data_IF_958052866589
#
_entry.id   IF_958052866589
#
_cell.length_a   1.000
_cell.length_b   1.000
_cell.length_c   1.000
_cell.angle_alpha   90.00
_cell.angle_beta   90.00
_cell.angle_gamma   90.00
#
_symmetry.space_group_name_H-M   'P 1'
#
loop_
_entity.id
_entity.type
_entity.pdbx_description
1 polymer ?
#
# COMPACT_ATOMS: atom_id res chain seq x y z
N UNK A 1 -9.57 24.07 8.19
CA UNK A 1 -9.81 23.26 7.07
C UNK A 1 -9.94 24.08 5.69
N UNK A 2 -9.77 24.37 4.36
CA UNK A 2 -9.19 24.76 3.33
C UNK A 2 -10.57 24.85 2.40
N UNK A 3 -10.92 25.91 1.63
CA UNK A 3 -11.95 26.10 0.85
C UNK A 3 -12.33 24.68 0.16
N UNK A 4 -11.61 24.03 -0.33
CA UNK A 4 -11.60 23.23 -1.15
C UNK A 4 -12.44 21.97 -0.99
N UNK A 5 -12.61 21.34 0.82
CA UNK A 5 -12.94 21.06 1.21
C UNK A 5 -14.35 21.15 1.44
N UNK A 6 -14.58 22.26 1.83
CA UNK A 6 -16.18 23.04 1.80
C UNK A 6 -16.81 22.71 0.17
N UNK A 7 -16.42 22.43 -1.03
CA UNK A 7 -16.69 22.50 -1.72
C UNK A 7 -17.47 21.03 -2.17
N UNK A 8 -16.69 19.83 -1.39
CA UNK A 8 -16.80 18.68 -1.47
C UNK A 8 -18.03 18.22 -0.08
N UNK A 9 -18.07 18.91 0.64
CA UNK A 9 -18.80 18.69 2.39
C UNK A 9 -20.41 19.23 1.79
N UNK A 10 -20.38 20.27 0.79
CA UNK A 10 -21.81 21.46 0.54
C UNK A 10 -22.94 20.40 -0.02
N UNK A 11 -22.81 19.12 -0.55
CA UNK A 11 -23.67 18.38 -1.31
C UNK A 11 -23.73 16.97 -0.63
N UNK A 12 -23.41 16.32 0.50
CA UNK A 12 -23.44 15.21 1.32
C UNK A 12 -24.78 15.25 1.45
N UNK A 13 -25.67 14.13 0.63
CA UNK A 13 -26.80 13.63 1.00
C UNK A 13 -26.07 12.30 1.81
N UNK A 14 -26.26 11.78 3.16
CA UNK A 14 -25.45 10.93 3.86
C UNK A 14 -24.29 10.42 4.21
N UNK A 15 -23.16 10.61 4.95
CA UNK A 15 -22.00 9.97 5.45
C UNK A 15 -21.86 8.16 5.25
N UNK A 16 -23.07 7.75 4.91
CA UNK A 16 -22.43 6.22 4.76
C UNK A 16 -22.50 5.97 3.06
N UNK A 17 -22.23 7.34 2.22
CA UNK A 17 -22.49 6.79 1.09
C UNK A 17 -21.30 7.91 0.57
N UNK A 18 -20.47 8.19 1.35
CA UNK A 18 -19.31 9.53 1.21
C UNK A 18 -17.59 8.73 2.00
N UNK A 19 -17.21 8.80 1.21
CA UNK A 19 -15.25 8.33 1.02
C UNK A 19 -15.18 7.45 2.73
N UNK A 20 -15.16 5.87 2.02
CA UNK A 20 -14.87 4.96 3.13
C UNK A 20 -13.48 4.44 2.63
N UNK A 21 -12.45 5.06 3.23
CA UNK A 21 -10.99 5.15 3.56
C UNK A 21 -10.67 4.66 4.74
N UNK A 22 -10.57 3.57 4.80
CA UNK A 22 -10.16 2.93 6.38
C UNK A 22 -8.51 2.55 6.45
N UNK A 23 -7.76 3.50 6.75
CA UNK A 23 -6.21 3.25 6.80
C UNK A 23 -5.96 2.47 8.31
N UNK A 24 -5.86 0.90 8.49
CA UNK A 24 -5.95 0.55 9.55
C UNK A 24 -4.22 0.14 10.03
N UNK A 25 -4.05 0.53 10.60
CA UNK A 25 -2.44 -0.49 11.32
C UNK A 25 -3.27 -1.72 12.25
N UNK A 26 -2.15 -2.55 12.14
CA UNK A 26 -2.99 -3.97 12.58
C UNK A 26 -3.43 -4.54 13.88
N UNK A 27 -2.71 -3.85 14.67
CA UNK A 27 -3.19 -4.56 16.25
C UNK A 27 -4.31 -4.42 16.14
N UNK A 28 -5.60 -3.62 15.60
CA UNK A 28 -6.57 -3.68 15.78
C UNK A 28 -8.03 -4.56 14.97
N UNK A 29 -7.23 -5.42 14.06
CA UNK A 29 -7.83 -5.64 12.77
C UNK A 29 -8.61 -7.63 13.05
N UNK A 30 -7.64 -8.11 13.66
CA UNK A 30 -7.20 -9.84 13.67
C UNK A 30 -7.09 -10.13 15.10
N UNK A 31 -6.88 -9.13 16.28
CA UNK A 31 -7.43 -9.70 17.48
C UNK A 31 -8.51 -8.90 18.19
N UNK A 32 -9.34 -8.45 17.07
CA UNK A 32 -10.74 -7.57 18.06
C UNK A 32 -11.80 -8.67 17.52
N UNK A 33 -12.27 -9.35 17.57
CA UNK A 33 -13.47 -10.16 17.64
C UNK A 33 -14.49 -9.59 16.85
N UNK A 34 -14.51 -10.57 15.57
CA UNK A 34 -15.56 -9.88 15.12
C UNK A 34 -15.35 -8.80 13.79
N UNK A 35 -14.00 -7.86 14.05
CA UNK A 35 -14.01 -7.45 12.79
C UNK A 35 -13.53 -7.63 11.62
N UNK A 36 -12.73 -8.75 11.30
CA UNK A 36 -12.93 -9.17 9.45
C UNK A 36 -14.16 -9.59 9.48
N UNK A 37 -15.48 -9.86 9.82
CA UNK A 37 -16.62 -9.77 9.31
C UNK A 37 -17.15 -8.50 9.50
N UNK A 38 -17.00 -7.88 9.96
CA UNK A 38 -17.52 -5.91 9.69
C UNK A 38 -16.70 -5.52 8.75
N UNK A 39 -15.34 -6.14 8.00
CA UNK A 39 -14.47 -5.35 6.95
C UNK A 39 -15.15 -6.54 5.53
N UNK A 40 -15.19 -7.59 5.64
CA UNK A 40 -15.92 -8.46 4.90
C UNK A 40 -17.20 -7.95 4.34
N UNK A 41 -17.98 -7.47 5.58
CA UNK A 41 -19.48 -6.97 4.62
C UNK A 41 -19.85 -5.69 4.63
N UNK A 42 -18.12 -4.51 5.15
CA UNK A 42 -17.86 -3.62 3.99
C UNK A 42 -17.95 -3.62 2.94
N UNK A 43 -16.54 -4.68 2.28
CA UNK A 43 -15.99 -4.40 1.17
C UNK A 43 -16.83 -5.30 0.15
N UNK A 44 -17.44 -6.23 0.79
CA UNK A 44 -18.87 -6.67 -0.14
C UNK A 44 -20.16 -6.09 -0.64
N UNK A 45 -19.83 -4.75 -0.14
CA UNK A 45 -21.11 -3.73 -0.59
C UNK A 45 -19.86 -2.33 -1.16
N UNK A 46 -18.91 -2.97 -1.92
CA UNK A 46 -18.02 -1.97 -2.88
C UNK A 46 -17.42 -1.43 -2.35
N UNK A 47 -16.54 -1.51 -0.98
CA UNK A 47 -16.39 -0.13 -0.21
C UNK A 47 -14.89 -0.76 -0.99
N UNK A 48 -14.42 0.59 -1.00
CA UNK A 48 -12.63 0.79 -1.58
C UNK A 48 -11.64 0.32 0.03
N UNK A 49 -10.68 -0.40 -0.06
CA UNK A 49 -9.90 -0.83 1.23
C UNK A 49 -8.49 -0.61 0.80
N UNK A 50 -7.80 -0.03 1.82
CA UNK A 50 -6.12 0.07 1.42
C UNK A 50 -5.60 -0.12 2.53
N UNK A 51 -4.33 -0.92 2.38
CA UNK A 51 -3.69 -0.80 3.97
C UNK A 51 -2.31 -0.28 3.63
N UNK A 52 -1.35 -0.19 4.39
CA UNK A 52 -0.26 0.55 4.15
C UNK A 52 0.79 0.21 5.35
N UNK A 53 2.22 -0.24 5.05
CA UNK A 53 3.38 -0.67 5.62
C UNK A 53 2.71 -1.89 6.73
N UNK A 54 2.92 -1.82 7.83
CA UNK A 54 2.55 -2.65 9.40
C UNK A 54 0.80 -2.63 9.20
N UNK A 55 -0.40 -1.76 8.16
CA UNK A 55 -1.17 -2.40 7.83
C UNK A 55 -1.80 -3.70 6.91
N UNK A 56 -0.29 -3.85 6.12
CA UNK A 56 -0.54 -5.05 5.36
C UNK A 56 -0.38 -6.44 6.15
N UNK A 57 0.17 -6.71 7.30
CA UNK A 57 0.84 -7.81 7.77
C UNK A 57 -0.35 -8.65 8.50
N UNK A 58 -0.43 -9.74 8.15
CA UNK A 58 -1.52 -10.76 9.21
C UNK A 58 -0.69 -11.60 9.95
N UNK A 59 -1.53 -12.16 10.58
CA UNK A 59 -1.08 -13.48 11.29
C UNK A 59 -1.20 -14.66 10.35
N UNK A 60 -0.05 -15.48 10.32
CA UNK A 60 -0.10 -16.77 9.41
C UNK A 60 -1.42 -17.46 9.30
N UNK A 61 -2.48 -17.48 10.13
CA UNK A 61 -3.84 -18.46 10.80
C UNK A 61 -4.36 -17.67 10.85
N UNK A 62 -4.72 -16.59 10.31
CA UNK A 62 -5.88 -15.76 10.64
C UNK A 62 -5.94 -14.33 9.53
N UNK A 63 -6.98 -13.87 8.31
CA UNK A 63 -6.61 -12.76 7.87
C UNK A 63 -6.15 -13.08 6.58
N UNK A 64 -5.19 -13.56 5.96
CA UNK A 64 -4.71 -14.06 4.99
C UNK A 64 -5.29 -14.13 3.49
N UNK A 65 -6.55 -15.44 4.06
CA UNK A 65 -7.31 -15.30 2.70
C UNK A 65 -8.09 -13.80 2.62
N UNK A 66 -8.67 -13.54 3.61
CA UNK A 66 -9.25 -12.01 3.35
C UNK A 66 -9.05 -11.05 2.34
N UNK A 67 -7.10 -10.60 3.44
CA UNK A 67 -6.36 -9.88 2.32
C UNK A 67 -6.47 -10.05 0.97
N UNK A 68 -5.71 -11.25 0.80
CA UNK A 68 -5.85 -11.99 -0.81
C UNK A 68 -6.96 -11.36 -1.50
N UNK A 69 -8.12 -11.71 -0.93
CA UNK A 69 -9.51 -11.48 -1.88
C UNK A 69 -9.90 -9.78 -1.62
N UNK A 70 -9.55 -9.08 -0.36
CA UNK A 70 -9.61 -7.55 -0.43
C UNK A 70 -8.98 -6.64 -1.00
N UNK A 71 -7.24 -6.92 -0.73
CA UNK A 71 -6.04 -5.61 -1.66
C UNK A 71 -5.23 -6.73 -2.27
N UNK A 72 -5.81 -8.20 -2.69
CA UNK A 72 -4.85 -8.86 -3.55
C UNK A 72 -3.81 -10.05 -2.59
N UNK A 73 -3.05 -9.12 -1.44
CA UNK A 73 -1.96 -9.73 -0.93
C UNK A 73 -2.05 -9.54 0.56
N UNK A 74 -0.56 -9.83 1.06
CA UNK A 74 -0.19 -9.21 2.77
C UNK A 74 1.19 -10.06 3.01
N UNK A 75 1.54 -9.24 3.86
CA UNK A 75 2.46 -9.57 4.13
C UNK A 75 2.61 -10.72 5.37
N UNK A 76 3.07 -11.84 5.31
CA UNK A 76 3.20 -13.02 6.34
C UNK A 76 4.48 -13.26 6.86
N UNK A 77 4.20 -13.84 8.31
CA UNK A 77 5.33 -13.87 9.31
C UNK A 77 5.98 -14.71 8.58
N UNK A 78 7.16 -14.90 8.95
CA UNK A 78 8.21 -16.15 8.16
C UNK A 78 7.94 -16.83 6.69
N UNK A 79 7.17 -15.59 6.19
CA UNK A 79 7.27 -15.98 4.62
C UNK A 79 7.86 -14.22 3.87
N UNK A 80 7.15 -13.37 4.10
CA UNK A 80 8.10 -11.89 3.56
C UNK A 80 8.98 -11.75 4.89
N UNK A 81 9.74 -10.52 4.14
CA UNK A 81 10.73 -9.68 4.84
C UNK A 81 10.50 -8.48 4.51
N UNK A 82 11.11 -7.45 5.56
CA UNK A 82 11.12 -6.18 5.75
C UNK A 82 12.51 -5.07 5.99
N UNK A 83 13.20 -5.32 4.94
CA UNK A 83 14.65 -4.89 5.17
C UNK A 83 14.65 -3.48 4.79
N UNK A 84 15.35 -2.49 4.95
CA UNK A 84 15.48 -0.98 4.90
C UNK A 84 16.65 -1.10 3.45
N UNK A 85 15.92 -0.20 2.56
CA UNK A 85 16.73 -0.26 0.92
C UNK A 85 16.11 0.83 0.26
N UNK A 86 17.11 1.17 -0.74
CA UNK A 86 17.01 2.00 -1.95
C UNK A 86 16.53 1.16 -2.72
N UNK A 87 14.52 1.41 -2.67
CA UNK A 87 13.76 1.05 -4.22
C UNK A 87 13.57 2.59 -4.63
N UNK A 88 14.41 1.83 -6.61
CA UNK A 88 14.02 2.91 -7.68
C UNK A 88 12.69 2.53 -8.39
N UNK A 89 11.93 3.80 -8.68
CA UNK A 89 10.48 3.26 -9.58
C UNK A 89 11.22 4.09 -10.69
N UNK A 90 11.23 3.30 -11.96
CA UNK A 90 11.52 4.11 -13.08
C UNK A 90 10.95 4.14 -14.26
N UNK A 91 9.36 3.01 -14.25
CA UNK A 91 8.65 3.15 -14.80
C UNK A 91 6.81 2.47 -14.24
N UNK A 92 5.66 2.97 -14.52
CA UNK A 92 4.69 2.59 -13.88
C UNK A 92 3.55 2.69 -15.02
N UNK A 93 2.51 1.62 -14.34
CA UNK A 93 1.46 0.78 -15.56
C UNK A 93 0.74 1.80 -15.98
N UNK A 94 -0.09 1.77 -16.99
CA UNK A 94 -1.09 2.70 -17.18
C UNK A 94 -2.74 2.23 -16.07
N UNK A 95 -2.67 3.25 -14.95
CA UNK A 95 -3.72 3.04 -13.97
C UNK A 95 -3.62 4.62 -13.17
N UNK A 96 -4.73 4.66 -12.36
CA UNK A 96 -5.16 5.72 -12.59
C UNK A 96 -4.06 6.52 -10.94
N UNK A 97 -3.59 5.48 -10.32
CA UNK A 97 -2.58 5.40 -8.93
C UNK A 97 -1.74 6.15 -9.77
N UNK A 98 -0.68 5.83 -11.07
CA UNK A 98 0.26 5.93 -11.71
C UNK A 98 -0.15 7.11 -12.38
N UNK A 99 -1.33 8.11 -12.66
CA UNK A 99 -0.95 9.24 -13.08
C UNK A 99 -0.18 10.53 -12.40
N UNK A 100 0.19 11.24 -13.08
CA UNK A 100 1.49 12.29 -13.17
C UNK A 100 2.83 11.99 -12.44
N UNK A 101 2.75 10.90 -11.69
CA UNK A 101 3.95 10.31 -11.20
C UNK A 101 5.09 10.16 -12.25
N UNK A 102 6.79 11.08 -11.54
CA UNK A 102 7.20 10.79 -12.59
C UNK A 102 8.79 10.15 -11.93
N UNK A 103 9.38 9.25 -12.36
CA UNK A 103 10.30 8.33 -11.54
C UNK A 103 11.35 8.92 -10.38
N UNK A 104 10.89 8.18 -9.54
CA UNK A 104 11.78 8.55 -8.06
C UNK A 104 12.72 7.53 -7.52
N UNK A 105 13.47 7.74 -6.55
CA UNK A 105 14.25 6.77 -5.73
C UNK A 105 14.22 6.97 -4.13
N UNK A 106 13.84 6.33 -3.37
CA UNK A 106 13.59 6.45 -2.25
C UNK A 106 14.16 5.27 -0.95
N UNK A 107 14.33 5.60 0.23
CA UNK A 107 14.60 4.25 1.03
C UNK A 107 14.02 4.63 1.90
N UNK A 108 13.10 3.52 2.17
CA UNK A 108 12.42 2.90 2.99
C UNK A 108 12.48 1.54 3.98
N UNK A 109 11.89 1.25 4.72
CA UNK A 109 11.14 -0.56 4.97
C UNK A 109 10.52 -1.08 4.51
N UNK A 110 11.15 -1.28 2.59
CA UNK A 110 9.91 -2.19 1.88
C UNK A 110 10.05 -3.54 2.12
N UNK A 111 8.82 -4.08 2.24
CA UNK A 111 8.76 -5.00 2.38
C UNK A 111 8.30 -6.12 1.03
N UNK A 112 8.67 -6.71 1.27
CA UNK A 112 9.01 -7.79 0.04
C UNK A 112 8.72 -9.34 -0.07
N UNK A 113 8.65 -10.26 -0.98
CA UNK A 113 8.08 -11.66 -0.89
C UNK A 113 6.86 -11.97 -0.78
N UNK A 114 5.80 -10.87 -0.55
CA UNK A 114 4.35 -10.96 0.05
C UNK A 114 3.54 -12.12 -0.75
N UNK A 115 2.29 -12.59 0.36
CA UNK A 115 1.78 -13.43 -0.34
C UNK A 115 0.23 -12.39 -0.63
N UNK A 116 0.76 -12.92 -2.21
CA UNK A 116 -0.39 -12.67 -3.13
C UNK A 116 -1.74 -13.72 -3.74
N UNK A 117 -2.59 -13.48 -4.02
CA UNK A 117 -3.82 -14.83 -4.72
C UNK A 117 -2.76 -15.32 -5.88
N UNK A 118 -3.31 -16.30 -5.76
CA UNK A 118 -2.29 -17.33 -6.42
C UNK A 118 -2.51 -16.96 -8.30
N UNK A 119 -1.67 -16.26 -8.78
CA UNK A 119 -1.41 -16.45 -10.19
C UNK A 119 -1.04 -14.98 -10.41
N UNK A 120 -1.24 -14.04 -9.93
CA UNK A 120 -0.75 -12.66 -9.89
C UNK A 120 0.79 -12.88 -10.20
N UNK A 121 1.28 -11.29 -10.80
CA UNK A 121 2.82 -11.48 -11.24
C UNK A 121 3.24 -10.03 -10.02
N UNK A 122 4.18 -10.07 -9.71
CA UNK A 122 4.92 -9.32 -8.93
C UNK A 122 5.19 -7.77 -9.45
N UNK A 123 5.14 -8.29 -10.92
CA UNK A 123 5.88 -6.96 -11.66
C UNK A 123 5.12 -6.62 -13.03
N UNK A 124 4.00 -7.22 -13.38
CA UNK A 124 3.04 -7.03 -14.27
C UNK A 124 1.50 -7.49 -13.68
N UNK A 125 0.62 -6.24 -14.59
CA UNK A 125 -0.87 -6.62 -14.41
C UNK A 125 -1.23 -8.12 -15.03
N UNK A 126 -2.17 -8.30 -13.97
CA UNK A 126 -2.78 -9.81 -14.69
C UNK A 126 -4.38 -9.72 -13.88
N UNK A 127 -4.73 -10.85 -15.01
CA UNK A 127 -6.21 -10.80 -14.35
C UNK A 127 -6.24 -12.34 -14.02
N UNK A 128 -7.04 -12.80 -13.00
CA UNK A 128 -7.44 -14.12 -12.15
C UNK A 128 -8.90 -13.86 -11.91
N UNK A 129 -10.19 -14.94 -11.96
CA UNK A 129 -11.53 -14.67 -11.65
C UNK A 129 -11.82 -13.64 -11.75
N UNK A 130 -11.74 -12.73 -12.77
CA UNK A 130 -11.92 -11.69 -13.02
C UNK A 130 -11.37 -10.40 -11.97
N UNK A 131 -10.82 -10.79 -11.28
CA UNK A 131 -9.73 -9.36 -10.30
C UNK A 131 -8.98 -9.18 -10.76
N UNK A 132 -8.80 -7.90 -11.20
CA UNK A 132 -7.94 -7.28 -12.07
C UNK A 132 -6.68 -6.75 -10.85
N UNK A 133 -5.33 -6.98 -11.01
CA UNK A 133 -3.84 -6.92 -9.90
C UNK A 133 -3.51 -5.98 -10.84
N UNK A 134 -2.89 -4.79 -10.59
CA UNK A 134 -1.70 -3.87 -10.73
C UNK A 134 -0.59 -3.76 -10.08
N UNK A 135 0.66 -4.17 -10.12
CA UNK A 135 1.92 -3.49 -9.65
C UNK A 135 1.67 -1.90 -9.73
N UNK A 136 1.94 -1.13 -9.38
CA UNK A 136 1.82 0.81 -9.32
C UNK A 136 3.05 0.42 -8.81
N UNK A 137 3.62 0.16 -8.28
CA UNK A 137 4.96 0.44 -7.59
C UNK A 137 5.74 -0.57 -7.32
N UNK A 138 7.06 -1.06 -8.53
CA UNK A 138 7.58 -2.33 -8.21
C UNK A 138 9.05 -1.94 -8.60
N UNK A 139 9.85 -2.77 -7.52
CA UNK A 139 11.46 -2.77 -7.85
C UNK A 139 12.36 -3.92 -7.76
N UNK A 140 13.54 -3.59 -8.09
CA UNK A 140 14.41 -4.95 -8.00
C UNK A 140 15.47 -5.00 -6.60
N UNK A 141 15.27 -5.61 -5.76
CA UNK A 141 15.55 -5.02 -4.36
C UNK A 141 17.38 -5.88 -4.88
N UNK A 142 18.16 -5.29 -4.50
CA UNK A 142 19.99 -6.13 -4.70
C UNK A 142 19.86 -6.77 -4.02
N UNK A 143 20.96 -7.90 -4.89
CA UNK A 143 21.41 -9.27 -4.00
C UNK A 143 21.76 -8.70 -2.49
N UNK A 144 22.33 -7.76 -2.44
CA UNK A 144 22.86 -7.74 -1.04
C UNK A 144 21.77 -6.96 0.15
N UNK A 145 20.61 -6.66 -0.80
CA UNK A 145 19.00 -6.40 -0.04
C UNK A 145 18.58 -8.09 0.72
N UNK A 146 18.48 -8.82 -0.52
CA UNK A 146 18.32 -9.75 -0.34
C UNK A 146 18.38 -10.88 0.59
N UNK A 147 19.81 -10.93 1.03
CA UNK A 147 20.97 -11.35 1.59
C UNK A 147 20.98 -10.83 2.93
N UNK A 148 20.78 -9.89 2.98
CA UNK A 148 21.43 -8.87 4.04
C UNK A 148 20.92 -9.09 5.74
N UNK A 149 21.41 -9.37 6.46
CA UNK A 149 21.61 -9.21 8.03
C UNK A 149 20.41 -8.93 8.70
N UNK A 150 19.57 -7.63 7.93
CA UNK A 150 18.58 -7.00 8.57
C UNK A 150 16.97 -7.37 8.16
N UNK A 151 16.69 -8.71 7.66
CA UNK A 151 16.01 -8.98 7.52
C UNK A 151 15.07 -9.47 9.03
N UNK A 152 14.22 -8.87 9.42
CA UNK A 152 13.72 -10.07 10.37
C UNK A 152 12.52 -10.71 10.07
N UNK A 153 12.40 -11.90 10.22
CA UNK A 153 13.59 -12.63 11.41
C UNK A 153 15.09 -13.22 10.93
N UNK A 154 15.89 -13.42 11.46
CA UNK A 154 16.74 -13.09 10.58
C UNK A 154 17.18 -14.51 10.02
N UNK A 155 17.92 -14.14 8.62
CA UNK A 155 18.21 -15.05 7.94
C UNK A 155 17.42 -15.08 6.57
N UNK A 156 17.54 -14.49 5.20
CA UNK A 156 16.63 -15.15 4.10
C UNK A 156 15.78 -16.42 4.09
N UNK A 157 14.67 -16.75 4.47
CA UNK A 157 14.29 -17.80 3.88
C UNK A 157 14.93 -18.65 2.42
N UNK A 158 14.98 -19.42 2.00
CA UNK A 158 15.74 -19.98 0.82
C UNK A 158 14.61 -19.48 -0.15
N UNK A 159 13.40 -19.28 -0.23
CA UNK A 159 12.68 -18.87 -1.26
C UNK A 159 12.93 -17.14 -1.74
N UNK A 160 13.16 -16.98 -0.21
CA UNK A 160 13.64 -15.39 -0.78
C UNK A 160 14.96 -14.83 -1.56
N UNK A 161 15.92 -15.83 -0.92
CA UNK A 161 17.47 -16.22 -1.73
C UNK A 161 17.19 -16.71 -3.39
N UNK A 162 16.00 -17.46 -3.56
CA UNK A 162 15.90 -18.12 -4.97
C UNK A 162 15.06 -17.25 -5.46
N UNK A 163 14.93 -15.66 -4.96
CA UNK A 163 13.60 -14.69 -5.75
C UNK A 163 14.48 -13.88 -6.24
N UNK A 164 16.09 -14.09 -6.25
CA UNK A 164 17.23 -13.05 -7.03
C UNK A 164 16.49 -12.56 -8.36
N UNK A 165 17.05 -11.27 -9.08
CA UNK A 165 16.45 -10.73 -10.22
C UNK A 165 14.72 -10.18 -9.82
N UNK A 166 14.06 -11.17 -9.19
CA UNK A 166 12.81 -10.30 -9.25
C UNK A 166 12.09 -9.52 -8.77
N UNK A 167 11.50 -8.67 -9.65
CA UNK A 167 10.50 -7.43 -9.18
C UNK A 167 9.50 -7.51 -8.27
N UNK A 168 9.97 -6.87 -7.17
CA UNK A 168 8.62 -6.88 -5.99
C UNK A 168 8.13 -5.73 -6.38
N UNK A 169 6.40 -6.00 -6.09
CA UNK A 169 5.43 -5.09 -5.87
C UNK A 169 5.55 -4.49 -4.07
N UNK A 170 5.56 -3.24 -4.12
CA UNK A 170 5.61 -2.48 -3.37
C UNK A 170 4.41 -1.69 -2.70
N UNK A 171 3.96 -1.32 -3.72
CA UNK A 171 2.59 -0.53 -4.31
C UNK A 171 1.48 -1.55 -5.09
N UNK A 172 0.13 -1.96 -5.01
CA UNK A 172 -0.61 -2.75 -5.84
C UNK A 172 -2.23 -1.90 -5.88
N UNK A 173 -2.36 -2.63 -6.90
CA UNK A 173 -4.23 -2.44 -6.37
C UNK A 173 -4.48 -3.52 -7.00
N UNK A 174 -5.78 -3.32 -6.59
CA UNK A 174 -7.03 -4.58 -6.92
C UNK A 174 -8.06 -3.89 -7.12
N UNK A 175 -8.38 -4.17 -8.51
CA UNK A 175 -10.54 -4.64 -8.97
C UNK A 175 -11.00 -5.20 -8.79
N UNK A 176 -12.09 -5.54 -8.12
CA UNK A 176 -13.20 -6.68 -7.82
C UNK A 176 -14.02 -6.68 -8.54
N UNK A 177 -14.37 -8.18 -9.29
CA UNK A 177 -15.53 -7.83 -9.59
C UNK A 177 -16.89 -7.33 -9.77
N UNK A 178 -16.99 -6.71 -8.14
CA UNK A 178 -18.11 -6.46 -7.71
C UNK A 178 -18.20 -5.06 -7.71
N UNK A 179 -17.36 -4.05 -8.50
CA UNK A 179 -16.97 -2.60 -8.44
C UNK A 179 -15.96 -2.30 -7.21
N UNK A 180 -15.36 -2.86 -6.16
CA UNK A 180 -14.76 -2.71 -5.07
C UNK A 180 -13.50 -2.46 -5.79
N UNK A 181 -12.64 -1.67 -4.86
CA UNK A 181 -11.16 -1.35 -5.17
C UNK A 181 -10.40 -1.54 -3.91
N UNK A 182 -8.85 -1.89 -4.22
CA UNK A 182 -8.50 -2.35 -2.94
C UNK A 182 -6.84 -1.68 -2.94
N UNK A 183 -5.83 -1.73 -2.26
CA UNK A 183 -4.21 -1.71 -2.65
C UNK A 183 -3.46 -2.14 -1.44
N UNK A 184 -2.73 -2.30 -1.05
CA UNK A 184 -1.42 -2.38 -0.58
C UNK A 184 -0.09 -1.67 -0.84
N UNK A 185 0.48 -1.09 0.41
CA UNK A 185 1.53 -0.47 0.26
C UNK A 185 2.28 -0.76 1.10
N UNK A 186 3.80 -0.78 0.93
CA UNK A 186 4.43 -1.35 1.66
C UNK A 186 5.41 -0.68 2.47
N UNK A 187 5.68 0.85 1.97
CA UNK A 187 6.28 1.60 2.21
C UNK A 187 5.69 2.81 3.50
N UNK A 188 6.30 3.70 3.76
CA UNK A 188 5.67 4.47 4.75
C UNK A 188 6.34 4.37 6.27
N UNK A 189 7.51 4.27 6.53
CA UNK A 189 8.33 3.78 7.73
C UNK A 189 8.53 5.03 8.14
N UNK A 190 9.68 5.48 7.17
CA UNK A 190 10.04 6.98 7.57
C UNK A 190 9.53 7.98 7.16
N UNK A 191 9.01 8.71 8.13
CA UNK A 191 8.36 9.96 7.74
C UNK A 191 9.09 10.70 7.25
N UNK A 192 9.98 11.16 7.51
CA UNK A 192 10.57 11.89 6.18
C UNK A 192 10.71 12.31 4.47
N UNK A 193 10.04 10.61 4.18
CA UNK A 193 9.46 10.93 2.95
C UNK A 193 8.18 11.28 2.52
N UNK A 194 7.58 11.85 2.99
CA UNK A 194 6.56 12.66 2.96
C UNK A 194 7.08 14.01 2.26
N UNK A 195 8.01 13.89 2.20
CA UNK A 195 8.73 15.26 1.67
C UNK A 195 9.09 15.00 0.24
N UNK A 196 8.72 13.41 -0.20
CA UNK A 196 9.16 13.51 -1.74
C UNK A 196 7.67 13.47 -2.23
N UNK A 197 7.72 14.39 -3.02
CA UNK A 197 6.05 14.70 -4.22
C UNK A 197 5.86 13.54 -5.08
N UNK A 198 6.86 12.88 -5.06
CA UNK A 198 6.35 11.68 -6.33
C UNK A 198 5.37 10.79 -5.00
N UNK A 199 6.36 10.58 -4.15
CA UNK A 199 5.73 9.47 -3.00
C UNK A 199 4.49 9.96 -2.58
N UNK A 200 4.19 10.95 -1.99
CA UNK A 200 2.76 11.88 -1.93
C UNK A 200 1.83 11.44 -2.59
N UNK A 201 2.57 11.84 -4.14
CA UNK A 201 1.06 12.27 -5.24
C UNK A 201 0.50 10.37 -5.58
N UNK A 202 1.73 9.67 -5.33
CA UNK A 202 0.98 7.89 -5.28
C UNK A 202 0.19 7.68 -4.51
N UNK A 203 0.16 8.13 -2.97
CA UNK A 203 -0.51 7.91 -2.11
C UNK A 203 -2.02 8.48 -2.33
N UNK A 204 -1.39 9.90 -2.55
CA UNK A 204 -3.03 10.93 -3.01
C UNK A 204 -3.73 10.32 -4.07
N UNK A 205 -3.02 9.86 -5.10
CA UNK A 205 -3.84 9.17 -6.44
C UNK A 205 -4.80 7.54 -5.78
N UNK A 206 -3.94 6.89 -5.12
CA UNK A 206 -4.35 5.80 -4.78
C UNK A 206 -5.81 6.06 -3.57
N UNK A 207 -5.31 6.80 -2.33
CA UNK A 207 -6.97 7.43 -1.45
C UNK A 207 -8.23 7.60 -2.41
N UNK A 208 -7.63 8.60 -3.85
CA UNK A 208 -9.03 9.13 -4.42
C UNK A 208 -9.28 7.38 -5.17
N UNK A 209 -8.55 6.95 -5.86
CA UNK A 209 -9.18 5.83 -6.49
C UNK A 209 -9.91 4.88 -5.87
N UNK A 210 -9.78 4.49 -4.61
CA UNK A 210 -10.28 3.60 -3.63
C UNK A 210 -11.93 4.27 -3.20
N UNK A 211 -11.46 5.66 -3.35
CA UNK A 211 -12.50 6.17 -2.77
C UNK A 211 -13.59 6.58 -3.94
N UNK A 212 -13.19 5.97 -4.85
CA UNK A 212 -13.91 6.37 -6.21
C UNK A 212 -13.96 7.54 -7.03
N UNK A 213 -13.31 8.44 -6.25
CA UNK A 213 -13.07 9.86 -7.08
C UNK A 213 -11.55 9.57 -8.31
N UNK A 214 -12.36 10.81 -9.48
CA UNK A 214 -11.27 10.60 -10.51
C UNK A 214 -9.88 11.23 -10.53
N UNK A 215 -8.98 10.79 -10.46
CA UNK A 215 -7.30 10.56 -10.50
C UNK A 215 -7.52 11.77 -12.11
N UNK A 216 -7.11 12.93 -11.59
CA UNK A 216 -6.74 13.77 -12.52
C UNK A 216 -5.26 13.15 -13.70
N UNK A 217 -4.96 13.47 -14.92
CA UNK A 217 -3.81 12.86 -15.41
C UNK A 217 -2.44 13.41 -14.99
N UNK A 218 -2.38 14.68 -14.25
CA UNK A 218 -0.85 14.98 -14.21
C UNK A 218 -1.31 14.45 -12.32
N UNK A 219 -2.16 13.33 -12.19
CA UNK A 219 -2.25 13.02 -10.80
C UNK A 219 -2.74 14.58 -10.00
N UNK A 220 -3.26 13.60 -8.31
CA UNK A 220 -3.52 14.58 -7.81
C UNK A 220 -2.16 15.62 -6.99
N UNK A 221 -2.91 17.13 -6.94
CA UNK A 221 -1.59 18.08 -6.38
C UNK A 221 -1.56 17.84 -4.96
N UNK A 222 -0.62 18.24 -4.36
CA UNK A 222 -0.30 18.48 -2.99
C UNK A 222 0.97 19.54 -2.69
N UNK A 223 0.87 20.64 -2.30
CA UNK A 223 2.02 21.46 -1.91
C UNK A 223 3.46 20.44 -1.50
N UNK A 224 4.62 21.26 -1.46
CA UNK A 224 5.40 20.80 -0.94
C UNK A 224 5.63 20.67 0.77
N UNK A 225 6.75 19.87 1.10
CA UNK A 225 6.21 19.38 2.55
C UNK A 225 7.94 20.41 2.49
N UNK A 226 8.30 21.40 3.73
CA UNK A 226 9.21 22.26 4.12
C UNK A 226 10.02 21.06 5.12
N UNK A 227 11.43 21.33 5.15
CA UNK A 227 12.13 20.86 6.28
C UNK A 227 11.30 21.23 8.21
N UNK A 228 10.86 22.46 8.05
CA UNK A 228 10.21 22.86 9.27
C UNK A 228 8.75 22.04 9.48
N UNK A 229 7.87 21.90 8.73
CA UNK A 229 7.08 21.18 8.36
C UNK A 229 6.92 19.40 8.51
N UNK A 230 8.01 18.59 8.00
CA UNK A 230 8.22 17.34 8.01
C UNK A 230 8.61 17.27 9.61
N UNK A 231 8.93 18.33 10.34
CA UNK A 231 9.43 17.99 11.75
C UNK A 231 8.44 18.04 13.00
N UNK A 232 7.39 18.73 12.30
CA UNK A 232 6.07 18.78 13.18
C UNK A 232 5.41 17.74 13.59
N UNK A 233 4.53 17.36 14.94
CA UNK A 233 4.37 16.34 15.69
C UNK A 233 5.10 15.05 15.35
N UNK A 234 6.18 15.11 15.36
CA UNK A 234 7.04 13.79 15.57
C UNK A 234 6.87 13.36 17.13
N UNK A 235 6.83 12.18 17.27
CA UNK A 235 7.08 11.83 18.63
C UNK A 235 8.21 12.00 19.15
N UNK A 236 8.73 12.23 20.80
CA UNK A 236 9.78 12.18 21.75
C UNK A 236 10.40 11.35 21.25
N UNK A 237 11.89 11.45 20.50
CA UNK A 237 12.88 10.06 20.63
C UNK A 237 13.18 10.18 21.68
N UNK A 238 12.80 9.03 22.94
CA UNK A 238 13.42 8.76 23.88
C UNK A 238 15.00 8.57 23.32
N UNK A 239 15.91 8.79 24.86
CA UNK A 239 17.17 8.61 24.54
C UNK A 239 17.51 7.03 24.37
N UNK A 240 18.26 6.39 23.17
CA UNK A 240 18.25 5.39 22.99
C UNK A 240 19.34 4.40 24.05
#
# INVERSE_FOLDING_TARGET
FGDWMQKYLGRAKSLPDQMRVFCASLTDLDTQVGRLQLFEKLIARGVGFGCMHFGVEVPKDRGGAEFKRWIGGHYEHQWSCNPIWDARFESFPEHPISRGVRPFEIRDEWYFNMRFQDGFDTAEPTQIDGVHFTPVLAAIPSEATRNGPYVYPKGPYPHIQQAVGRKESLLWAVERPDGGKGFGFTGGHFHINWQNDQFRRTILNALCWIAGVSVPDHGIDSDPVSDSEIMENLDPKGKR
#
